data_IF_510110681637
#
_entry.id   IF_510110681637
#
_cell.length_a   1.000
_cell.length_b   1.000
_cell.length_c   1.000
_cell.angle_alpha   90.00
_cell.angle_beta   90.00
_cell.angle_gamma   90.00
#
_symmetry.space_group_name_H-M   'P 1'
#
loop_
_entity.id
_entity.type
_entity.pdbx_description
1 polymer ?
#
# COMPACT_ATOMS: atom_id res chain seq x y z
N UNK A 1 -2.64 4.10 18.63
CA UNK A 1 -3.34 3.49 17.44
C UNK A 1 -3.81 2.53 17.08
N UNK A 2 -5.26 2.03 16.99
CA UNK A 2 -5.35 0.72 16.40
C UNK A 2 -4.82 0.15 15.31
N UNK A 3 -4.15 -0.95 15.44
CA UNK A 3 -3.72 -1.57 13.70
C UNK A 3 -4.80 -2.35 13.06
N UNK A 4 -5.34 -2.23 11.82
CA UNK A 4 -6.54 -2.71 11.34
C UNK A 4 -5.36 -3.93 10.29
N UNK A 5 -6.25 -4.97 10.52
CA UNK A 5 -5.91 -5.33 9.11
C UNK A 5 -7.08 -6.09 8.18
N UNK A 6 -7.29 -6.20 6.98
CA UNK A 6 -8.41 -6.63 5.81
C UNK A 6 -7.74 -7.05 4.45
N UNK A 7 -8.55 -7.90 3.64
CA UNK A 7 -8.32 -8.63 2.77
C UNK A 7 -8.64 -6.88 1.53
N UNK A 8 -7.67 -7.11 0.60
CA UNK A 8 -7.51 -6.10 0.33
C UNK A 8 -6.72 -6.55 -1.59
N UNK A 9 -7.81 -5.55 -2.88
CA UNK A 9 -7.47 -5.86 -3.96
C UNK A 9 -6.81 -4.18 -4.43
N UNK A 10 -5.32 -4.04 -4.92
CA UNK A 10 -4.68 -2.90 -4.75
C UNK A 10 -5.41 -2.14 -6.67
N UNK A 11 -5.50 -0.91 -6.31
CA UNK A 11 -6.04 -0.14 -7.42
C UNK A 11 -5.25 0.63 -8.59
N UNK A 12 -4.20 0.97 -7.73
CA UNK A 12 -3.23 1.92 -8.80
C UNK A 12 -2.40 2.49 -7.46
N UNK A 13 -1.33 2.76 -7.65
CA UNK A 13 0.10 2.92 -6.99
C UNK A 13 0.34 4.17 -8.18
N UNK A 14 0.87 5.28 -6.50
CA UNK A 14 1.75 6.17 -7.27
C UNK A 14 2.94 6.38 -6.38
N UNK A 15 4.14 6.91 -7.46
CA UNK A 15 5.57 7.50 -6.50
C UNK A 15 5.12 8.33 -5.69
N UNK A 16 5.34 8.08 -4.51
CA UNK A 16 5.43 9.58 -3.38
C UNK A 16 6.60 9.95 -2.95
N UNK A 17 7.79 9.23 -3.37
CA UNK A 17 9.27 9.82 -3.22
C UNK A 17 10.00 8.84 -4.18
N UNK A 18 11.32 9.16 -3.29
CA UNK A 18 12.42 7.57 -3.95
C UNK A 18 12.25 6.12 -3.25
N UNK A 19 12.08 7.04 -2.26
CA UNK A 19 11.77 5.14 -1.39
C UNK A 19 10.32 4.33 -1.40
N UNK A 20 9.20 5.42 -1.43
CA UNK A 20 7.93 5.36 -1.26
C UNK A 20 6.63 5.55 -2.30
N UNK A 21 5.94 4.80 -1.98
CA UNK A 21 4.49 4.62 -2.81
C UNK A 21 3.71 4.80 -1.61
N UNK A 22 2.10 5.48 -2.56
CA UNK A 22 1.38 6.02 -2.52
C UNK A 22 0.29 4.34 -2.89
N UNK A 23 -0.44 4.00 -2.25
CA UNK A 23 -1.56 2.58 -2.88
C UNK A 23 -2.99 2.76 -2.71
N UNK A 24 -3.76 3.41 -3.67
CA UNK A 24 -5.19 2.92 -3.74
C UNK A 24 -5.33 1.72 -3.13
N UNK A 25 -6.26 1.20 -2.76
CA UNK A 25 -6.91 0.04 -2.34
C UNK A 25 -8.51 -0.10 -2.06
N UNK A 26 -8.88 -1.24 -2.68
CA UNK A 26 -10.00 -1.85 -2.30
C UNK A 26 -10.40 -2.55 -1.11
N UNK A 27 -10.91 -2.10 0.19
CA UNK A 27 -10.88 -3.74 0.86
C UNK A 27 -12.48 -3.56 0.59
N UNK A 28 -12.19 -5.34 1.15
CA UNK A 28 -13.66 -6.16 1.25
C UNK A 28 -14.91 -5.40 2.26
N UNK A 29 -14.51 -4.58 3.39
CA UNK A 29 -15.46 -4.61 4.33
C UNK A 29 -15.68 -3.05 4.91
N UNK A 30 -14.36 -2.37 4.27
CA UNK A 30 -14.17 -0.74 4.57
C UNK A 30 -14.17 0.41 3.27
N UNK A 31 -14.25 -0.26 1.97
CA UNK A 31 -14.52 0.07 1.05
C UNK A 31 -12.80 0.75 0.42
N UNK A 32 -13.21 1.45 -0.62
CA UNK A 32 -12.02 2.44 -1.36
C UNK A 32 -10.77 2.96 -0.02
N UNK A 33 -10.10 2.74 0.06
CA UNK A 33 -8.85 3.46 1.34
C UNK A 33 -7.72 4.29 0.10
N UNK A 34 -6.58 4.73 0.96
CA UNK A 34 -5.36 5.60 0.36
C UNK A 34 -4.55 5.17 1.16
N UNK A 35 -3.41 4.85 1.37
CA UNK A 35 -2.63 4.54 2.20
C UNK A 35 -0.90 4.99 1.92
N UNK A 36 -0.30 4.95 2.73
CA UNK A 36 1.39 4.99 2.47
C UNK A 36 2.40 3.68 3.00
N UNK A 37 3.11 3.10 1.37
CA UNK A 37 3.61 2.26 1.46
C UNK A 37 5.02 2.29 1.88
N UNK A 38 5.52 2.64 3.15
CA UNK A 38 6.94 3.39 3.51
C UNK A 38 7.97 1.87 3.06
N UNK A 39 8.66 2.79 2.31
CA UNK A 39 10.30 1.78 1.70
C UNK A 39 9.48 0.72 0.61
N UNK A 40 8.47 0.64 -0.19
CA UNK A 40 8.08 0.00 -1.16
C UNK A 40 9.08 0.27 -2.80
N UNK A 41 9.98 1.10 -2.51
CA UNK A 41 10.81 0.96 -3.52
C UNK A 41 12.39 0.63 -3.10
N UNK A 42 12.05 0.31 -1.82
CA UNK A 42 13.56 -0.15 -1.62
C UNK A 42 14.12 -1.50 -1.70
N UNK A 43 15.43 -1.57 -2.32
CA UNK A 43 15.70 -3.29 -2.74
C UNK A 43 15.35 -4.53 -1.40
N UNK A 44 15.30 -4.10 -0.12
CA UNK A 44 14.81 -5.04 0.50
C UNK A 44 13.86 -4.71 1.23
N UNK A 45 12.54 -4.61 0.01
CA UNK A 45 11.32 -4.27 0.43
C UNK A 45 10.17 -5.45 0.64
N UNK A 46 9.23 -5.07 1.89
CA UNK A 46 8.59 -6.18 1.60
C UNK A 46 7.35 -6.36 0.70
N UNK A 47 7.25 -5.46 -0.10
CA UNK A 47 6.35 -5.03 -0.87
C UNK A 47 7.02 -5.44 -2.31
N UNK A 48 8.29 -6.08 -2.03
CA UNK A 48 8.73 -6.35 -3.93
C UNK A 48 7.67 -7.72 -4.32
N UNK A 49 6.82 -7.69 -5.62
CA UNK A 49 6.09 -8.71 -6.01
C UNK A 49 4.99 -8.55 -5.40
N UNK A 50 4.55 -7.69 -4.71
CA UNK A 50 2.79 -7.50 -3.52
C UNK A 50 2.37 -6.52 -3.99
N UNK A 51 2.79 -5.34 -4.40
CA UNK A 51 2.24 -3.67 -4.44
C UNK A 51 2.22 -3.35 -6.36
#
# INVERSE_FOLDING_TARGET
MPLYSADALILRTYKLGEADRIVVFLTRDRGKKRGVAKGARRTRSNFVGAL
#
